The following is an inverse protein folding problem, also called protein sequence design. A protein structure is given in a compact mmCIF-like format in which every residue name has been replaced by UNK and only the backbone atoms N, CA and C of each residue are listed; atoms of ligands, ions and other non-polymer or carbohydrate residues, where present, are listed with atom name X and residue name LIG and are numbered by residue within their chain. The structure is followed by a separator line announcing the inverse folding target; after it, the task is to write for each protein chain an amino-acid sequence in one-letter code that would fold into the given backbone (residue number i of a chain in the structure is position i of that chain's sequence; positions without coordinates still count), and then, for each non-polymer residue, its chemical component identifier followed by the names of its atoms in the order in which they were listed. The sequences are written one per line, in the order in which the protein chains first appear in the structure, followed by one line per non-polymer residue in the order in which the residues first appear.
data_IF_986179495524
#
_entry.id   IF_986179495524
#
_cell.length_a   1.000
_cell.length_b   1.000
_cell.length_c   1.000
_cell.angle_alpha   90.00
_cell.angle_beta   90.00
_cell.angle_gamma   90.00
#
_symmetry.space_group_name_H-M   'P 1'
#
loop_
_entity.id
_entity.type
_entity.pdbx_description
1 polymer ?
#
# COMPACT_ATOMS: atom_id res chain seq x y z
N UNK A 1 13.46 -16.34 20.99
CA UNK A 1 14.71 -15.28 19.64
C UNK A 1 13.77 -14.50 18.70
N UNK A 2 13.84 -13.46 19.02
CA UNK A 2 12.77 -12.80 18.17
C UNK A 2 13.67 -12.55 16.87
N UNK A 3 12.99 -13.33 15.50
CA UNK A 3 13.71 -13.40 14.00
C UNK A 3 13.35 -12.00 13.73
N UNK A 4 15.20 -11.61 13.29
CA UNK A 4 15.04 -10.11 12.30
C UNK A 4 14.34 -10.30 11.71
N UNK A 5 13.61 -8.68 11.28
CA UNK A 5 13.39 -8.59 10.01
C UNK A 5 13.73 -8.38 8.58
N UNK A 6 13.48 -8.98 7.39
CA UNK A 6 14.49 -9.05 6.94
C UNK A 6 14.96 -7.61 6.30
N UNK A 7 16.02 -7.68 5.24
CA UNK A 7 16.57 -6.65 5.00
C UNK A 7 15.53 -5.88 3.97
N UNK A 8 14.76 -6.07 3.52
CA UNK A 8 13.61 -5.88 2.35
C UNK A 8 12.35 -4.99 3.40
N UNK A 9 11.85 -5.83 4.07
CA UNK A 9 11.19 -5.26 5.34
C UNK A 9 11.17 -4.20 5.38
N UNK A 10 12.76 -4.11 6.70
CA UNK A 10 13.23 -2.87 6.70
C UNK A 10 13.03 -1.73 5.95
N UNK A 11 14.18 -2.16 4.88
CA UNK A 11 13.73 -0.66 3.78
C UNK A 11 12.27 -0.37 3.51
N UNK A 12 11.19 -1.00 3.72
CA UNK A 12 10.14 -0.58 3.50
C UNK A 12 9.49 0.21 4.71
N UNK A 13 9.92 0.04 5.74
CA UNK A 13 9.71 0.74 6.82
C UNK A 13 10.33 1.64 6.79
N UNK A 14 11.96 1.59 6.77
CA UNK A 14 12.49 3.14 6.33
C UNK A 14 12.25 4.03 5.43
N UNK A 15 11.69 3.60 4.25
CA UNK A 15 11.36 4.66 3.44
C UNK A 15 10.03 5.10 3.52
N UNK A 16 9.05 4.78 4.12
CA UNK A 16 7.78 5.45 4.87
C UNK A 16 8.14 6.43 6.15
N UNK A 17 9.23 6.01 6.91
CA UNK A 17 9.50 7.03 7.74
C UNK A 17 10.44 8.45 7.16
N UNK A 18 11.25 8.24 6.16
CA UNK A 18 11.68 9.29 5.14
C UNK A 18 10.96 10.12 4.37
N UNK A 19 9.14 9.61 4.06
CA UNK A 19 8.02 9.98 3.33
C UNK A 19 7.63 10.88 4.51
N UNK A 20 7.52 10.29 5.78
CA UNK A 20 6.38 10.74 6.87
C UNK A 20 7.54 12.64 7.34
N UNK A 21 8.52 11.91 7.73
CA UNK A 21 9.24 13.16 7.79
C UNK A 21 9.70 14.29 6.74
N UNK A 22 9.23 13.71 5.48
CA UNK A 22 9.53 14.61 4.49
C UNK A 22 8.82 16.06 4.49
N UNK A 23 9.51 16.75 3.88
CA UNK A 23 8.96 18.36 3.01
C UNK A 23 6.93 17.91 2.10
N UNK A 24 7.03 16.72 1.34
CA UNK A 24 5.98 16.27 1.28
C UNK A 24 5.00 15.37 1.78
N UNK A 25 4.88 15.13 2.99
CA UNK A 25 3.98 14.67 4.23
C UNK A 25 3.01 14.14 3.70
N UNK A 26 2.53 14.86 4.36
CA UNK A 26 0.90 15.77 3.45
C UNK A 26 0.52 15.24 2.40
N UNK A 27 1.08 14.80 1.51
CA UNK A 27 0.54 14.77 0.36
C UNK A 27 0.67 13.18 -0.39
N UNK A 28 0.65 12.11 1.11
CA UNK A 28 1.01 10.56 0.57
C UNK A 28 -0.33 10.21 2.16
N UNK A 29 -0.74 9.50 1.61
CA UNK A 29 -2.01 8.10 2.08
C UNK A 29 -0.81 6.76 1.63
N UNK A 30 -0.84 6.21 3.02
CA UNK A 30 -0.52 5.03 3.24
C UNK A 30 -1.77 3.88 2.62
N UNK A 31 -1.69 3.13 1.86
CA UNK A 31 -2.21 1.88 1.74
C UNK A 31 -1.86 0.48 2.12
N UNK A 32 -2.51 -1.10 1.46
CA UNK A 32 -2.12 -1.79 0.87
C UNK A 32 -1.27 -2.69 2.09
N UNK A 33 -0.23 -3.36 1.65
CA UNK A 33 -0.04 -4.60 2.76
C UNK A 33 0.73 -3.70 3.94
N UNK A 34 1.43 -2.72 3.71
CA UNK A 34 1.69 -2.61 5.01
C UNK A 34 1.10 -1.57 6.09
N UNK A 35 0.00 -1.10 5.38
CA UNK A 35 -0.93 -0.51 6.24
C UNK A 35 -1.85 -2.05 7.24
N UNK A 36 -2.62 -3.06 6.40
CA UNK A 36 -2.69 -4.74 7.02
C UNK A 36 -1.85 -4.79 7.59
N UNK A 37 -0.66 -4.91 7.97
CA UNK A 37 0.27 -5.34 8.50
C UNK A 37 0.34 -4.41 10.16
N UNK A 38 0.29 -2.86 9.87
CA UNK A 38 0.74 -2.19 10.60
C UNK A 38 -0.75 -2.09 11.97
N UNK A 39 -2.17 -2.71 10.85
CA UNK A 39 -2.85 -3.06 12.04
C UNK A 39 -3.60 -4.50 12.26
N UNK A 40 -2.38 -5.54 11.93
CA UNK A 40 -2.57 -6.84 12.16
C UNK A 40 -0.72 -7.48 12.14
N UNK A 41 -0.42 -7.04 13.42
CA UNK A 41 0.93 -7.40 13.64
C UNK A 41 1.41 -8.22 14.26
N UNK A 42 0.56 -9.25 14.71
CA UNK A 42 0.52 -10.68 15.13
C UNK A 42 0.15 -11.48 13.47
N UNK A 43 -0.23 -11.27 12.85
CA UNK A 43 -0.53 -12.39 11.50
C UNK A 43 0.69 -12.25 10.90
N UNK A 44 2.17 -11.58 11.05
CA UNK A 44 3.50 -11.89 10.49
C UNK A 44 3.25 -12.04 9.29
N UNK A 45 2.31 -11.34 8.58
CA UNK A 45 2.32 -11.49 6.91
C UNK A 45 3.32 -10.49 6.49
N UNK A 46 4.23 -10.94 5.19
CA UNK A 46 4.64 -10.17 4.43
C UNK A 46 4.06 -8.96 3.90
N UNK A 47 4.88 -7.77 3.97
CA UNK A 47 4.19 -6.81 3.00
C UNK A 47 5.57 -7.08 2.21
N UNK A 48 5.49 -7.09 0.85
CA UNK A 48 6.42 -6.91 -0.54
C UNK A 48 6.55 -5.40 -0.99
N UNK A 49 5.62 -4.77 -0.94
CA UNK A 49 5.71 -3.41 -1.37
C UNK A 49 5.16 -2.20 -0.40
N UNK A 50 5.23 -0.76 -0.25
CA UNK A 50 4.89 0.10 -0.07
C UNK A 50 3.51 0.68 -1.60
N UNK A 51 2.06 0.67 -0.96
CA UNK A 51 1.35 1.20 -1.63
C UNK A 51 1.07 2.26 -1.07
N UNK A 52 0.98 3.72 -1.47
CA UNK A 52 0.53 5.00 -1.42
C UNK A 52 -0.13 5.31 -2.59
N UNK A 53 -1.25 6.38 -1.73
CA UNK A 53 -1.65 7.31 -2.33
C UNK A 53 -1.32 8.93 -2.85
N UNK A 54 -0.93 9.41 -3.88
CA UNK A 54 -0.42 10.55 -3.56
C UNK A 54 -1.59 11.96 -4.31
N UNK A 55 -1.60 13.25 -3.35
CA UNK A 55 -2.39 14.23 -3.72
C UNK A 55 -1.41 15.10 -4.50
N UNK A 56 -0.15 15.17 -4.83
CA UNK A 56 0.44 16.20 -6.02
C UNK A 56 0.44 15.77 -7.16
N UNK A 57 0.64 16.42 -7.94
CA UNK A 57 -0.15 15.92 -9.85
C UNK A 57 0.77 15.22 -10.48
N UNK A 58 0.06 14.09 -11.10
CA UNK A 58 1.28 13.11 -11.77
C UNK A 58 2.22 13.44 -12.75
N UNK A 59 3.50 13.83 -12.43
CA UNK A 59 4.26 14.32 -13.29
C UNK A 59 5.54 13.58 -13.29
N UNK A 60 6.26 12.57 -13.62
CA UNK A 60 7.28 11.61 -13.61
C UNK A 60 8.71 12.35 -13.23
N UNK A 61 8.77 13.68 -13.80
CA UNK A 61 10.00 14.16 -13.70
C UNK A 61 10.24 15.30 -12.08
N UNK A 62 8.95 15.43 -12.00
CA UNK A 62 8.70 16.20 -10.57
C UNK A 62 8.35 14.95 -9.39
N UNK A 63 8.09 14.04 -9.44
CA UNK A 63 8.19 12.53 -9.17
C UNK A 63 9.59 11.96 -8.55
N UNK A 64 10.14 11.72 -9.35
CA UNK A 64 11.48 11.18 -9.24
C UNK A 64 12.77 12.38 -8.97
N UNK A 65 12.03 13.89 -8.39
CA UNK A 65 13.08 14.41 -7.91
C UNK A 65 12.78 14.44 -6.22
N UNK A 66 10.96 13.97 -6.01
CA UNK A 66 10.71 13.77 -4.49
C UNK A 66 11.40 12.64 -3.90
N UNK A 67 10.97 11.53 -4.53
CA UNK A 67 11.84 10.55 -4.06
C UNK A 67 13.16 10.39 -4.24
N UNK A 68 13.98 10.92 -4.84
CA UNK A 68 15.24 11.03 -4.74
C UNK A 68 15.88 12.03 -3.52
N UNK A 69 15.10 13.03 -3.17
CA UNK A 69 15.04 13.46 -1.76
C UNK A 69 14.68 12.30 -0.84
N UNK A 70 13.68 12.33 -0.75
CA UNK A 70 13.27 10.87 0.13
C UNK A 70 14.45 9.80 0.38
N UNK A 71 15.02 8.88 -0.82
CA UNK A 71 15.85 7.92 -0.36
C UNK A 71 16.99 8.68 0.06
N UNK A 72 17.48 9.85 -0.27
CA UNK A 72 18.92 10.61 0.36
C UNK A 72 18.71 11.39 1.82
N UNK A 73 17.62 11.13 2.19
CA UNK A 73 17.08 11.23 3.95
C UNK A 73 18.12 10.52 4.76
N UNK A 74 18.65 10.91 5.51
CA UNK A 74 19.47 10.30 6.75
C UNK A 74 17.93 10.06 7.84
N UNK A 75 18.02 9.56 8.28
CA UNK A 75 17.30 8.51 9.15
C UNK A 75 18.22 7.82 10.77
N UNK A 76 17.46 7.87 12.19
CA UNK A 76 18.75 7.13 13.14
C UNK A 76 17.25 5.78 12.96
N UNK A 77 17.69 4.69 11.81
CA UNK A 77 16.78 3.53 11.77
C UNK A 77 17.27 2.50 11.22
N UNK A 78 18.55 2.45 11.37
CA UNK A 78 19.60 2.07 10.52
C UNK A 78 19.72 1.29 9.22
N UNK A 79 18.40 2.26 7.84
CA UNK A 79 18.41 1.95 6.71
C UNK A 79 19.18 3.10 6.22
N UNK A 80 19.67 2.43 4.66
CA UNK A 80 20.43 3.54 4.29
C UNK A 80 19.94 3.61 2.81
N UNK A 81 19.81 4.11 1.92
CA UNK A 81 19.52 4.12 0.31
C UNK A 81 20.22 4.63 -0.34
N UNK A 82 20.63 3.64 -1.50
CA UNK A 82 21.40 4.31 -2.94
C UNK A 82 20.30 5.45 -3.36
N UNK A 83 20.64 6.66 -3.07
CA UNK A 83 19.69 7.36 -3.78
C UNK A 83 19.86 7.82 -5.25
N UNK A 84 21.02 7.54 -5.82
CA UNK A 84 21.21 7.31 -7.50
C UNK A 84 21.08 6.30 -7.67
N UNK A 85 20.55 5.18 -7.25
CA UNK A 85 20.85 3.70 -7.81
C UNK A 85 19.05 3.66 -7.87
N UNK A 86 18.34 4.05 -8.35
CA UNK A 86 16.29 3.96 -8.42
C UNK A 86 15.51 4.23 -9.73
N UNK A 87 15.30 3.12 -9.99
CA UNK A 87 14.32 3.66 -11.21
C UNK A 87 12.65 4.05 -11.13
N UNK A 88 11.94 4.70 -12.33
CA UNK A 88 10.87 5.09 -11.96
C UNK A 88 10.29 4.39 -13.38
N UNK A 89 8.75 3.49 -13.25
CA UNK A 89 8.00 3.11 -14.22
C UNK A 89 6.64 3.65 -14.28
N UNK A 90 6.56 3.77 -15.15
CA UNK A 90 4.76 4.06 -14.95
C UNK A 90 4.05 2.76 -15.34
N UNK A 91 2.98 2.65 -13.70
CA UNK A 91 2.26 1.38 -14.05
C UNK A 91 0.89 1.75 -14.27
N UNK A 92 0.40 0.58 -15.15
CA UNK A 92 -1.11 0.74 -15.10
C UNK A 92 -1.97 0.01 -14.23
N UNK A 93 -2.55 0.73 -12.87
CA UNK A 93 -3.48 0.62 -12.03
C UNK A 93 -4.33 -0.15 -12.71
N UNK A 94 -5.34 -1.05 -11.45
CA UNK A 94 -6.67 -1.45 -11.70
C UNK A 94 -7.51 0.06 -12.16
N UNK A 95 -7.15 1.04 -12.12
CA UNK A 95 -8.24 2.42 -11.99
C UNK A 95 -7.68 2.71 -13.49
N UNK A 96 -8.45 4.14 -13.45
CA UNK A 96 -8.78 4.85 -14.46
C UNK A 96 -7.44 6.15 -14.13
N UNK A 97 -6.80 5.75 -12.79
CA UNK A 97 -5.78 6.66 -12.00
C UNK A 97 -4.52 6.24 -12.21
N UNK A 98 -3.87 7.44 -12.90
CA UNK A 98 -1.98 6.69 -13.31
C UNK A 98 -1.82 6.44 -12.33
N UNK A 99 -0.96 5.48 -12.21
CA UNK A 99 0.51 5.24 -11.60
C UNK A 99 1.53 4.91 -11.77
N UNK A 100 2.38 4.91 -10.97
CA UNK A 100 4.00 4.69 -10.68
C UNK A 100 4.56 3.93 -9.82
N UNK A 101 5.61 3.11 -10.41
CA UNK A 101 6.42 2.36 -9.36
C UNK A 101 8.16 2.66 -9.44
N UNK A 102 8.19 3.03 -8.11
CA UNK A 102 9.84 3.33 -8.05
C UNK A 102 10.14 2.07 -7.55
N UNK A 103 11.58 1.44 -7.97
CA UNK A 103 12.73 0.26 -7.57
C UNK A 103 13.23 0.79 -6.94
N UNK A 104 13.94 0.88 -5.73
CA UNK A 104 14.84 1.40 -4.65
C UNK A 104 15.70 0.29 -4.25
N UNK A 105 16.81 0.28 -4.09
CA UNK A 105 18.04 -0.15 -3.20
C UNK A 105 18.82 0.10 -1.98
N UNK A 106 19.01 -0.34 -1.16
CA UNK A 106 19.63 0.42 0.20
C UNK A 106 19.99 -0.97 1.35
N UNK A 107 20.55 -0.86 2.34
CA UNK A 107 21.09 -2.09 2.99
C UNK A 107 20.19 -1.58 4.79
N UNK A 108 19.58 -2.54 5.38
CA UNK A 108 19.43 -2.49 6.44
C UNK A 108 20.29 -3.18 7.65
N UNK A 109 20.74 -2.64 8.44
CA UNK A 109 21.71 -3.39 9.45
C UNK A 109 23.27 -4.48 8.36
N UNK A 110 23.50 -3.27 7.49
CA UNK A 110 24.22 -3.98 6.70
C UNK A 110 24.00 -5.29 5.27
N UNK A 111 23.08 -5.44 5.49
CA UNK A 111 22.26 -6.59 4.76
C UNK A 111 21.79 -5.85 3.34
N UNK A 112 22.13 -5.84 2.23
CA UNK A 112 21.29 -5.11 0.89
C UNK A 112 19.81 -5.84 0.44
N UNK A 113 19.18 -5.15 0.21
CA UNK A 113 17.95 -5.06 -0.53
C UNK A 113 17.65 -4.62 -1.22
N UNK A 114 16.14 -4.79 -2.26
CA UNK A 114 15.44 -3.88 -3.44
C UNK A 114 13.95 -4.28 -2.62
N UNK A 115 13.57 -3.32 -3.07
CA UNK A 115 12.36 -2.93 -2.29
C UNK A 115 11.49 -1.95 -3.81
N UNK A 116 9.73 -1.76 -3.85
CA UNK A 116 9.04 -1.33 -4.83
C UNK A 116 7.89 -0.62 -4.05
N UNK A 117 7.99 0.34 -4.34
CA UNK A 117 6.70 1.53 -4.07
C UNK A 117 6.19 1.91 -5.18
N UNK A 118 4.38 1.34 -4.96
CA UNK A 118 3.90 2.09 -6.01
C UNK A 118 3.10 3.07 -5.65
N UNK A 119 2.52 3.77 -6.06
CA UNK A 119 1.95 5.17 -5.83
C UNK A 119 0.84 5.35 -6.78
N UNK A 120 -0.08 5.32 -6.52
CA UNK A 120 -1.57 5.93 -7.57
C UNK A 120 -2.15 7.76 -7.37
N UNK A 121 -2.04 8.13 -8.08
CA UNK A 121 -2.11 9.82 -8.33
C UNK A 121 -3.71 10.33 -8.37
N UNK A 122 -4.15 11.62 -8.30
CA UNK A 122 -5.37 11.60 -8.08
C UNK A 122 -6.80 10.50 -8.33
N UNK A 123 -6.53 9.44 -7.29
CA UNK A 123 -7.53 8.38 -6.54
C UNK A 123 -7.97 9.10 -5.73
N UNK A 124 -9.87 9.06 -5.69
CA UNK A 124 -10.45 9.41 -4.64
C UNK A 124 -9.97 8.66 -3.47
N UNK A 125 -9.97 9.24 -1.98
CA UNK A 125 -9.82 8.42 -1.06
C UNK A 125 -11.02 8.33 -0.01
N UNK A 126 -11.87 7.73 0.36
CA UNK A 126 -13.40 7.68 0.69
C UNK A 126 -13.56 6.75 1.47
N UNK A 127 -14.06 6.78 2.66
CA UNK A 127 -13.69 8.07 3.83
C UNK A 127 -12.48 8.45 3.87
N UNK A 128 -12.17 9.79 4.20
CA UNK A 128 -10.96 10.52 4.65
C UNK A 128 -9.92 9.50 4.93
N UNK A 129 -8.89 9.74 4.70
CA UNK A 129 -7.89 8.95 5.50
C UNK A 129 -7.23 10.10 6.12
N UNK A 130 -7.21 8.79 7.41
CA UNK A 130 -7.00 9.73 9.30
C UNK A 130 -5.21 9.28 9.52
N UNK A 131 -5.06 10.66 9.52
CA UNK A 131 -3.56 11.20 10.44
C UNK A 131 -3.40 10.32 11.57
N UNK A 132 -2.50 9.58 11.19
CA UNK A 132 -2.10 8.66 13.20
C UNK A 132 -1.24 7.85 13.21
N UNK A 133 -0.76 7.68 14.16
CA UNK A 133 0.97 7.23 14.17
C UNK A 133 1.24 5.67 13.53
N UNK A 134 1.62 5.51 12.69
CA UNK A 134 2.24 4.60 12.26
C UNK A 134 3.58 3.74 12.67
N UNK A 135 3.70 2.88 13.28
CA UNK A 135 5.02 2.17 13.95
C UNK A 135 6.08 1.75 13.44
N UNK A 136 6.99 2.17 12.95
CA UNK A 136 7.85 1.67 12.35
C UNK A 136 9.14 1.38 13.15
N UNK A 137 10.27 0.52 12.46
CA UNK A 137 11.48 0.72 13.06
C UNK A 137 12.15 2.06 13.49
N UNK A 138 12.41 2.09 14.60
CA UNK A 138 12.83 3.61 15.33
C UNK A 138 11.73 3.91 15.87
N UNK A 139 10.54 3.94 15.72
CA UNK A 139 9.79 4.58 16.63
C UNK A 139 8.52 4.76 15.48
N UNK A 140 7.44 5.46 16.68
CA UNK A 140 5.90 5.63 15.43
C UNK A 140 6.33 6.77 14.78
N UNK A 141 5.41 7.64 13.62
CA UNK A 141 5.88 8.22 12.62
C UNK A 141 4.34 8.79 12.33
N UNK A 142 3.89 10.35 12.39
CA UNK A 142 2.46 10.68 11.85
C UNK A 142 2.65 10.27 10.33
N UNK A 143 1.74 9.62 10.05
CA UNK A 143 1.33 9.45 8.46
C UNK A 143 -0.45 9.04 7.99
N UNK A 144 -0.55 9.75 7.10
CA UNK A 144 -2.25 9.70 6.63
C UNK A 144 -2.01 7.78 6.48
N UNK A 145 -3.55 7.37 6.93
CA UNK A 145 -3.32 6.19 6.85
C UNK A 145 -5.21 6.33 5.96
N UNK A 146 -5.11 5.10 4.61
CA UNK A 146 -6.50 4.89 4.22
C UNK A 146 -7.68 4.15 4.90
N UNK A 147 -8.91 4.54 4.88
CA UNK A 147 -9.50 3.88 6.12
C UNK A 147 -9.41 2.61 5.75
N UNK A 148 -9.99 1.87 6.54
CA UNK A 148 -9.91 0.19 6.11
C UNK A 148 -11.23 -0.63 5.34
N UNK A 149 -12.09 0.35 5.06
CA UNK A 149 -13.50 0.40 4.10
C UNK A 149 -13.10 0.48 2.99
N UNK A 150 -12.08 1.81 2.67
CA UNK A 150 -11.89 1.40 1.25
C UNK A 150 -10.54 0.22 0.59
N UNK A 151 -9.86 -0.14 1.81
CA UNK A 151 -9.12 -0.82 1.55
C UNK A 151 -9.91 -2.72 1.17
N UNK A 152 -11.29 -2.63 1.35
CA UNK A 152 -11.65 -3.98 1.93
C UNK A 152 -12.73 -3.97 0.18
N UNK A 153 -13.20 -2.57 -0.14
CA UNK A 153 -13.94 -2.32 -1.56
C UNK A 153 -12.88 -2.59 -2.53
N UNK A 154 -11.67 -1.78 -2.66
CA UNK A 154 -10.05 -1.97 -3.42
C UNK A 154 -10.24 -3.63 -3.56
N UNK A 155 -9.30 -4.45 -2.64
CA UNK A 155 -9.37 -6.32 -2.64
C UNK A 155 -10.43 -6.73 -3.09
N UNK A 156 -12.06 -6.54 -3.06
CA UNK A 156 -13.29 -7.06 -3.65
C UNK A 156 -12.76 -6.70 -5.11
N UNK A 157 -13.09 -5.08 -5.58
CA UNK A 157 -12.71 -5.27 -6.60
C UNK A 157 -11.57 -5.72 -7.51
N UNK A 158 -10.36 -5.94 -7.21
CA UNK A 158 -9.47 -6.44 -7.49
C UNK A 158 -9.43 -8.16 -7.66
N UNK A 159 -10.10 -8.37 -6.60
CA UNK A 159 -10.42 -10.08 -6.99
C UNK A 159 -11.55 -10.71 -7.65
N UNK A 160 -12.24 -9.35 -8.11
CA UNK A 160 -13.33 -9.43 -9.48
C UNK A 160 -12.96 -9.50 -10.89
N UNK A 161 -12.12 -8.49 -10.70
CA UNK A 161 -11.08 -8.40 -11.77
C UNK A 161 -10.53 -9.40 -12.34
N UNK A 162 -9.71 -9.90 -11.21
CA UNK A 162 -8.81 -11.33 -11.65
C UNK A 162 -9.82 -12.26 -12.53
N UNK A 163 -11.38 -12.40 -12.49
CA UNK A 163 -11.96 -13.35 -13.52
C UNK A 163 -12.42 -14.41 -12.24
N UNK A 164 -13.31 -15.20 -12.62
CA UNK A 164 -13.87 -16.68 -12.09
C UNK A 164 -12.41 -17.36 -11.94
N UNK A 165 -12.04 -18.59 -11.06
CA UNK A 165 -11.57 -19.72 -10.60
C UNK A 165 -9.72 -18.86 -10.22
N UNK A 166 -9.71 -17.58 -10.17
CA UNK A 166 -8.23 -16.74 -10.00
C UNK A 166 -8.40 -16.54 -8.50
N UNK A 167 -7.16 -17.01 -7.78
CA UNK A 167 -7.12 -16.65 -6.71
C UNK A 167 -5.83 -15.56 -6.13
N UNK A 168 -6.61 -14.72 -5.27
CA UNK A 168 -5.20 -13.99 -4.67
C UNK A 168 -4.71 -14.27 -3.28
N UNK A 169 -4.30 -15.02 -2.44
CA UNK A 169 -4.93 -15.08 -1.56
C UNK A 169 -4.36 -13.99 -0.33
N UNK A 170 -3.44 -13.28 -0.40
CA UNK A 170 -3.30 -12.13 0.30
C UNK A 170 -4.22 -11.57 0.53
N UNK A 171 -5.28 -11.25 -0.76
CA UNK A 171 -6.06 -9.90 -0.71
C UNK A 171 -7.29 -10.86 -0.15
N UNK A 172 -7.57 -11.84 0.16
CA UNK A 172 -8.40 -12.33 0.52
C UNK A 172 -8.16 -12.58 2.21
N UNK A 173 -7.01 -12.68 2.53
CA UNK A 173 -6.53 -12.72 4.15
C UNK A 173 -6.83 -11.45 4.42
N UNK A 174 -6.50 -10.32 4.11
CA UNK A 174 -6.37 -8.82 3.80
C UNK A 174 -7.88 -8.52 4.30
N UNK A 175 -9.19 -8.76 3.55
CA UNK A 175 -10.43 -8.76 3.49
C UNK A 175 -10.85 -9.26 5.26
N UNK A 176 -10.48 -10.63 5.08
CA UNK A 176 -10.98 -11.59 5.74
C UNK A 176 -10.89 -11.06 7.60
N UNK A 177 -9.00 -10.78 7.94
CA UNK A 177 -8.68 -9.79 8.75
C UNK A 177 -9.49 -8.76 9.12
N UNK A 178 -9.61 -7.83 7.98
CA UNK A 178 -10.53 -6.38 8.39
C UNK A 178 -11.54 -6.67 8.94
N UNK A 179 -11.86 -7.39 8.35
CA UNK A 179 -13.81 -8.07 8.38
C UNK A 179 -14.18 -8.84 9.78
N UNK A 180 -13.24 -9.58 10.17
CA UNK A 180 -12.91 -10.27 11.68
C UNK A 180 -12.68 -9.33 12.54
N UNK A 181 -12.58 -8.00 12.23
CA UNK A 181 -11.70 -7.00 13.46
C UNK A 181 -13.49 -5.96 13.65
N UNK A 182 -13.22 -5.18 14.34
CA UNK A 182 -13.50 -3.85 15.05
C UNK A 182 -13.16 -2.72 13.62
N UNK A 183 -12.34 -3.28 12.54
CA UNK A 183 -12.25 -1.67 12.02
C UNK A 183 -12.83 -1.12 10.96
N UNK A 184 -13.50 -2.21 10.48
CA UNK A 184 -14.98 -1.80 9.25
C UNK A 184 -15.58 -1.27 10.10
N UNK A 185 -16.19 0.19 9.72
CA UNK A 185 -17.60 0.44 10.23
C UNK A 185 -18.78 0.72 9.27
N UNK A 186 -19.57 1.66 9.45
CA UNK A 186 -21.15 1.29 9.03
C UNK A 186 -20.75 2.14 7.31
N UNK A 187 -19.60 2.75 7.47
CA UNK A 187 -19.44 3.45 5.19
C UNK A 187 -18.63 1.95 4.87
N UNK A 188 -18.52 0.46 5.30
CA UNK A 188 -18.15 -0.48 4.49
C UNK A 188 -19.11 -0.54 3.24
N UNK A 189 -20.37 -0.51 3.12
CA UNK A 189 -21.50 -0.82 1.81
C UNK A 189 -20.89 0.06 0.84
N UNK A 190 -21.13 1.47 1.16
CA UNK A 190 -20.39 2.56 0.64
C UNK A 190 -19.19 2.83 0.03
N UNK A 191 -17.95 2.26 0.84
CA UNK A 191 -17.11 2.04 0.18
C UNK A 191 -16.61 0.70 -0.73
N UNK A 192 -17.45 -0.32 -0.18
CA UNK A 192 -17.56 -1.20 -1.24
C UNK A 192 -18.18 -0.71 -2.86
N UNK A 193 -19.33 -0.24 -2.92
CA UNK A 193 -20.29 0.26 -4.59
C UNK A 193 -18.94 1.48 -4.93
N UNK A 194 -18.64 2.39 -4.39
CA UNK A 194 -17.26 3.52 -4.61
C UNK A 194 -16.56 2.71 -5.75
N UNK A 195 -15.88 1.76 -4.58
CA UNK A 195 -15.28 0.71 -5.40
C UNK A 195 -14.98 0.12 -6.55
N UNK A 196 -16.48 -0.38 -6.99
CA UNK A 196 -16.91 -0.82 -8.12
C UNK A 196 -17.80 0.57 -8.90
N UNK A 197 -17.70 1.40 -8.55
CA UNK A 197 -18.18 2.70 -9.35
C UNK A 197 -17.56 2.70 -10.58
N UNK A 198 -17.61 2.78 -12.08
CA UNK A 198 -17.26 2.70 -13.07
C UNK A 198 -16.72 1.78 -13.34
N UNK A 199 -16.79 0.38 -13.02
CA UNK A 199 -16.17 -0.71 -13.80
C UNK A 199 -17.45 -1.94 -13.73
N UNK A 200 -17.68 -2.30 -14.88
CA UNK A 200 -18.44 -2.83 -16.04
C UNK A 200 -18.42 -4.36 -15.98
N UNK A 201 -17.24 -4.60 -16.09
CA UNK A 201 -16.20 -6.13 -16.69
C UNK A 201 -16.27 -6.52 -15.44
N UNK A 202 -16.56 -6.86 -14.13
CA UNK A 202 -16.62 -6.96 -12.87
C UNK A 202 -17.72 -6.95 -12.04
N UNK A 203 -18.88 -7.63 -12.03
CA UNK A 203 -19.80 -7.11 -10.90
C UNK A 203 -19.55 -7.60 -9.30
N UNK A 204 -19.96 -7.10 -8.46
CA UNK A 204 -19.55 -7.06 -6.98
C UNK A 204 -20.52 -8.54 -6.54
N UNK A 205 -21.42 -8.87 -7.30
CA UNK A 205 -22.14 -10.42 -7.51
C UNK A 205 -21.98 -11.44 -7.72
N UNK A 206 -20.58 -11.49 -9.02
CA UNK A 206 -20.26 -12.73 -9.18
C UNK A 206 -19.28 -13.30 -8.25
N UNK A 207 -18.53 -12.46 -7.11
CA UNK A 207 -17.60 -12.65 -6.08
C UNK A 207 -18.59 -13.92 -4.99
N UNK A 208 -19.95 -13.28 -4.55
CA UNK A 208 -20.86 -13.97 -4.23
C UNK A 208 -21.48 -15.26 -4.25
N UNK A 209 -21.33 -16.11 -6.11
CA UNK A 209 -21.61 -16.94 -6.36
C UNK A 209 -20.42 -18.24 -6.14
N UNK A 210 -20.74 -18.98 -5.51
CA UNK A 210 -19.54 -19.69 -5.15
C UNK A 210 -18.41 -20.81 -6.32
N UNK A 211 -19.48 -20.83 -7.48
CA UNK A 211 -18.79 -21.14 -8.89
C UNK A 211 -17.79 -20.40 -9.33
N UNK A 212 -18.11 -18.86 -8.55
CA UNK A 212 -17.27 -18.06 -9.60
C UNK A 212 -15.11 -18.49 -8.64
N UNK A 213 -15.54 -19.19 -7.67
CA UNK A 213 -14.34 -19.69 -6.91
C UNK A 213 -13.76 -21.02 -7.38
N UNK A 214 -14.72 -21.94 -7.22
CA UNK A 214 -14.60 -23.49 -7.40
C UNK A 214 -14.47 -23.34 -8.57
N UNK A 215 -13.17 -24.49 -9.45
CA UNK A 215 -13.46 -25.20 -10.88
C UNK A 215 -14.85 -25.63 -10.77
N UNK A 216 -15.48 -25.95 -11.80
CA UNK A 216 -16.27 -27.09 -12.26
C UNK A 216 -15.72 -28.50 -12.15
#
# INVERSE_FOLDING_TARGET
MVRQASARHRLLGGFLRRIAEGADADAFALRGGMLVRHWFPESRRPARDVDLVCGLPYDLRAMRAVFKRTLARHAADGVVFEADRFRVDRIQTATPHPGMRVYAVGRAGGDFGEISIDTTFAMPVWPDAVRDGLRLDGGEVPFWLCPSEMLVGRKLQVLAQLGPHRWRPKDLSDVWMILRSSRAGGALGEAIERAFAGYDQAPLEDLLDGAFWTDR
#
